data_IF_841010676209
#
_entry.id   IF_841010676209
#
_cell.length_a   1.000
_cell.length_b   1.000
_cell.length_c   1.000
_cell.angle_alpha   90.00
_cell.angle_beta   90.00
_cell.angle_gamma   90.00
#
_symmetry.space_group_name_H-M   'P 1'
#
loop_
_entity.id
_entity.type
_entity.pdbx_description
1 polymer ?
#
# COMPACT_ATOMS: atom_id res chain seq x y z
N UNK A 1 3.26 -9.19 3.89
CA UNK A 1 3.59 -8.17 4.88
C UNK A 1 5.06 -8.77 5.23
N UNK A 2 5.61 -9.82 5.55
CA UNK A 2 6.69 -10.64 6.36
C UNK A 2 7.80 -9.77 5.40
N UNK A 3 7.83 -9.77 4.07
CA UNK A 3 9.16 -8.57 3.59
C UNK A 3 9.32 -7.45 3.84
N UNK A 4 8.46 -6.74 3.38
CA UNK A 4 7.90 -5.41 3.40
C UNK A 4 7.61 -4.37 5.10
N UNK A 5 7.37 -5.27 5.86
CA UNK A 5 7.39 -5.09 7.20
C UNK A 5 8.52 -4.36 8.02
N UNK A 6 10.00 -4.51 7.41
CA UNK A 6 11.26 -4.29 7.80
C UNK A 6 11.58 -3.01 7.64
N UNK A 7 11.29 -2.98 5.99
CA UNK A 7 11.33 -1.20 5.36
C UNK A 7 10.63 -0.48 6.13
N UNK A 8 9.51 -1.09 6.18
CA UNK A 8 8.07 -0.21 6.66
C UNK A 8 8.39 0.77 7.89
N UNK A 9 9.05 -0.37 9.55
CA UNK A 9 9.78 -0.32 10.34
C UNK A 9 10.76 0.50 10.54
N UNK A 10 11.65 0.70 9.67
CA UNK A 10 13.08 1.49 9.35
C UNK A 10 12.59 3.18 8.46
N UNK A 11 11.66 2.90 8.18
CA UNK A 11 11.10 4.08 7.39
C UNK A 11 10.17 4.96 8.62
N UNK A 12 9.66 4.36 9.15
CA UNK A 12 8.46 4.71 10.31
C UNK A 12 9.39 4.99 10.99
N UNK A 13 9.87 4.82 11.85
CA UNK A 13 10.91 4.47 12.92
C UNK A 13 12.20 6.05 12.75
N UNK A 14 12.68 6.29 11.32
CA UNK A 14 13.20 6.45 10.83
C UNK A 14 13.08 8.30 10.76
N UNK A 15 11.57 8.51 9.89
CA UNK A 15 11.07 9.54 9.89
C UNK A 15 10.48 10.28 11.42
N UNK A 16 9.89 9.13 12.10
CA UNK A 16 9.53 9.69 13.59
C UNK A 16 11.08 10.31 14.42
N UNK A 17 12.16 9.60 14.15
CA UNK A 17 13.13 10.14 14.54
C UNK A 17 13.68 11.98 13.99
N UNK A 18 13.76 11.46 12.71
CA UNK A 18 14.04 13.09 11.87
C UNK A 18 12.98 14.09 12.51
N UNK A 19 11.58 13.91 12.63
CA UNK A 19 10.16 14.73 13.34
C UNK A 19 10.72 15.40 14.39
N UNK A 20 11.65 14.44 15.58
CA UNK A 20 11.81 14.72 16.55
C UNK A 20 13.16 15.38 16.85
N UNK A 21 13.89 15.13 15.97
CA UNK A 21 15.29 16.23 16.19
C UNK A 21 15.10 17.18 15.50
N UNK A 22 14.40 17.44 14.53
CA UNK A 22 13.82 18.61 13.93
C UNK A 22 13.24 20.04 15.29
N UNK A 23 11.95 19.21 15.80
CA UNK A 23 11.73 20.43 16.78
C UNK A 23 10.19 19.58 15.88
N UNK A 24 10.35 19.48 14.92
CA UNK A 24 9.07 19.46 14.11
C UNK A 24 7.36 19.60 14.50
N UNK A 25 7.68 18.88 15.98
CA UNK A 25 5.93 19.00 16.66
C UNK A 25 6.24 18.54 18.19
N UNK A 26 5.31 19.51 19.13
CA UNK A 26 5.45 19.22 20.37
C UNK A 26 4.22 17.99 20.72
N UNK A 27 3.53 17.33 19.72
CA UNK A 27 2.54 16.57 20.17
C UNK A 27 2.70 15.19 20.15
N UNK A 28 3.30 14.48 20.90
CA UNK A 28 3.20 13.02 20.55
C UNK A 28 3.05 11.96 19.87
N UNK A 29 1.41 12.14 20.08
CA UNK A 29 0.66 11.59 19.35
C UNK A 29 1.01 11.37 17.70
N UNK A 30 1.29 12.70 17.26
CA UNK A 30 2.18 12.90 15.64
C UNK A 30 2.93 11.51 15.04
N UNK A 31 3.90 11.53 16.47
CA UNK A 31 5.05 10.31 16.02
C UNK A 31 4.74 8.90 15.88
N UNK A 32 3.25 8.51 16.42
CA UNK A 32 2.85 7.11 17.12
C UNK A 32 1.85 6.86 15.53
N UNK A 33 1.42 8.61 14.97
CA UNK A 33 0.58 8.51 14.03
C UNK A 33 1.22 7.98 12.53
N UNK A 34 2.40 8.89 12.50
CA UNK A 34 3.69 8.55 11.65
C UNK A 34 3.87 7.10 11.23
N UNK A 35 4.39 6.43 12.74
CA UNK A 35 4.80 5.08 12.47
C UNK A 35 3.79 4.20 11.84
N UNK A 36 2.29 4.17 12.36
CA UNK A 36 1.44 3.25 12.14
C UNK A 36 0.90 3.10 10.69
N UNK A 37 1.28 5.16 10.02
CA UNK A 37 0.77 5.44 8.69
C UNK A 37 1.58 4.35 8.13
N UNK A 38 2.91 4.70 7.95
CA UNK A 38 3.75 3.85 7.25
C UNK A 38 3.47 2.00 7.53
N UNK A 39 2.88 1.87 7.99
CA UNK A 39 3.11 0.58 8.35
C UNK A 39 1.82 0.02 7.43
N UNK A 40 0.61 0.88 7.61
CA UNK A 40 -0.65 1.00 6.85
C UNK A 40 -0.71 0.69 5.38
N UNK A 41 0.49 2.49 4.99
CA UNK A 41 1.13 2.28 3.54
C UNK A 41 1.76 0.79 3.18
N UNK A 42 2.64 0.39 4.04
CA UNK A 42 2.95 -0.88 3.40
C UNK A 42 2.20 -2.16 3.90
N UNK A 43 1.09 -2.03 4.35
CA UNK A 43 0.02 -3.21 4.15
C UNK A 43 -1.10 -3.32 3.01
N UNK A 44 -1.11 -2.00 2.57
CA UNK A 44 -2.17 -1.64 1.54
C UNK A 44 -1.42 -2.06 0.04
N UNK A 45 -0.16 -1.28 -0.47
CA UNK A 45 0.60 -2.19 -1.29
C UNK A 45 0.80 -3.20 -1.25
N UNK A 46 0.98 -3.71 0.14
CA UNK A 46 1.10 -5.80 -0.16
C UNK A 46 0.47 -6.34 -0.56
N UNK A 47 -1.13 -6.04 -0.39
CA UNK A 47 -2.82 -6.49 -0.14
C UNK A 47 -3.31 -5.87 -2.13
N UNK A 48 -2.99 -4.55 -2.30
CA UNK A 48 -3.11 -4.40 -3.49
C UNK A 48 -2.26 -5.25 -4.69
N UNK A 49 -0.82 -5.26 -4.60
CA UNK A 49 -0.35 -6.28 -5.31
C UNK A 49 -0.99 -7.54 -5.22
N UNK A 50 -1.05 -8.53 -4.24
CA UNK A 50 -1.57 -9.60 -4.12
C UNK A 50 -3.27 -9.47 -5.26
N UNK A 51 -3.69 -8.60 -4.58
CA UNK A 51 -5.36 -8.73 -5.33
C UNK A 51 -4.95 -8.69 -6.13
N UNK A 52 -4.46 -7.97 -7.23
CA UNK A 52 -4.11 -7.48 -8.53
C UNK A 52 -3.70 -8.68 -9.26
N UNK A 53 -2.96 -9.41 -8.60
CA UNK A 53 -2.09 -10.55 -9.30
C UNK A 53 -2.96 -11.63 -9.17
N UNK A 54 -3.79 -12.52 -7.77
CA UNK A 54 -4.98 -13.35 -7.78
C UNK A 54 -6.13 -13.11 -8.90
N UNK A 55 -6.77 -11.45 -9.26
CA UNK A 55 -7.49 -11.49 -10.12
C UNK A 55 -7.05 -11.48 -11.61
N UNK A 56 -5.85 -11.09 -11.53
CA UNK A 56 -5.31 -10.81 -13.17
C UNK A 56 -4.57 -11.84 -13.90
N UNK A 57 -3.49 -12.75 -12.77
CA UNK A 57 -2.90 -13.39 -13.31
C UNK A 57 -1.65 -12.92 -14.66
N UNK A 58 -1.04 -12.25 -14.46
CA UNK A 58 -0.33 -11.84 -15.34
C UNK A 58 1.01 -12.17 -15.70
N UNK A 59 1.39 -12.84 -14.90
CA UNK A 59 2.37 -13.92 -15.53
C UNK A 59 2.22 -15.32 -16.18
N UNK A 60 2.94 -15.70 -16.97
CA UNK A 60 3.01 -17.06 -17.57
C UNK A 60 4.11 -18.08 -16.80
N UNK A 61 3.90 -19.29 -17.21
CA UNK A 61 4.88 -19.99 -16.48
C UNK A 61 6.06 -20.12 -16.29
N UNK A 62 6.57 -19.26 -17.45
CA UNK A 62 7.87 -19.01 -17.38
C UNK A 62 8.74 -17.20 -16.68
N UNK A 63 7.59 -17.27 -15.73
CA UNK A 63 7.50 -15.84 -14.77
C UNK A 63 7.50 -14.25 -15.93
N UNK A 64 7.18 -14.64 -17.60
CA UNK A 64 7.28 -13.50 -17.97
C UNK A 64 6.08 -12.86 -17.76
N UNK A 65 6.18 -11.37 -17.88
CA UNK A 65 4.69 -10.68 -17.77
C UNK A 65 4.06 -10.00 -19.32
N UNK A 66 2.78 -10.87 -19.31
CA UNK A 66 2.46 -10.70 -20.43
C UNK A 66 1.35 -10.35 -20.36
N UNK A 67 0.56 -9.43 -19.04
CA UNK A 67 -0.56 -8.61 -19.18
C UNK A 67 -0.67 -7.46 -19.27
N UNK A 68 -1.51 -6.81 -20.35
CA UNK A 68 -1.61 -5.49 -20.32
C UNK A 68 -2.56 -4.62 -19.17
N UNK A 69 -3.22 -5.42 -18.76
CA UNK A 69 -4.57 -4.88 -18.07
C UNK A 69 -3.24 -4.84 -16.78
N UNK A 70 -2.98 -5.64 -16.48
CA UNK A 70 -1.89 -5.46 -15.22
C UNK A 70 -0.64 -4.05 -14.69
N UNK A 71 -0.44 -3.80 -16.15
CA UNK A 71 0.64 -2.66 -16.35
C UNK A 71 0.00 -1.48 -16.56
N UNK A 72 -1.58 -1.49 -17.12
CA UNK A 72 -2.17 -0.17 -16.79
C UNK A 72 -2.69 0.02 -15.13
N UNK A 73 -3.19 -1.08 -14.59
CA UNK A 73 -3.48 -0.94 -13.25
C UNK A 73 -2.30 0.24 -12.38
N UNK A 74 -0.72 -1.08 -12.48
CA UNK A 74 -0.24 -0.35 -11.38
C UNK A 74 0.12 0.60 -11.99
N UNK A 75 0.58 1.06 -13.27
CA UNK A 75 0.79 2.59 -13.74
C UNK A 75 -0.66 3.59 -13.12
N UNK A 76 -1.50 3.51 -12.87
CA UNK A 76 -2.59 4.44 -12.94
C UNK A 76 -2.26 3.96 -10.87
N UNK A 77 -1.87 2.70 -9.97
CA UNK A 77 -2.13 3.15 -8.68
C UNK A 77 -0.98 4.11 -8.53
N UNK A 78 0.48 3.81 -9.51
CA UNK A 78 1.91 4.70 -9.23
C UNK A 78 1.75 6.29 -9.01
N UNK A 79 0.69 6.76 -10.46
CA UNK A 79 0.38 7.65 -11.05
C UNK A 79 -0.76 8.57 -9.94
N UNK A 80 -1.56 8.02 -9.14
CA UNK A 80 -2.58 8.48 -8.28
C UNK A 80 -1.61 8.65 -6.89
N UNK A 81 -0.24 7.56 -6.64
CA UNK A 81 0.27 8.40 -4.98
C UNK A 81 1.42 9.24 -5.49
N UNK A 82 1.82 9.50 -7.22
CA UNK A 82 2.74 10.89 -7.07
C UNK A 82 1.75 12.01 -7.33
N UNK A 83 0.88 12.23 -7.72
CA UNK A 83 -0.43 13.22 -7.34
C UNK A 83 -0.61 13.46 -5.51
N UNK A 84 -0.56 12.49 -5.49
CA UNK A 84 -0.53 12.12 -3.40
C UNK A 84 0.39 12.99 -2.85
N UNK A 85 1.57 12.78 -3.13
CA UNK A 85 2.87 13.58 -2.90
C UNK A 85 3.15 15.18 -2.83
N UNK A 86 2.00 15.60 -3.66
CA UNK A 86 2.15 17.34 -3.69
C UNK A 86 0.98 17.61 -2.63
N UNK A 87 0.42 16.40 -1.98
CA UNK A 87 -0.99 17.52 -1.43
C UNK A 87 -0.01 17.62 0.31
N UNK A 88 -0.44 18.94 0.49
CA UNK A 88 0.26 19.03 2.00
C UNK A 88 -0.63 18.76 2.41
N UNK A 89 -0.82 17.92 4.22
CA UNK A 89 -1.76 17.94 5.01
C UNK A 89 -1.23 17.90 6.26
N UNK A 90 -2.06 18.15 7.28
CA UNK A 90 -1.58 17.73 8.68
C UNK A 90 -1.50 16.25 9.31
N UNK A 91 -0.51 16.20 9.72
CA UNK A 91 0.09 14.47 10.32
C UNK A 91 -1.17 13.80 10.23
N UNK A 92 -2.49 14.18 11.29
CA UNK A 92 -3.80 13.85 11.74
C UNK A 92 -4.34 13.41 10.62
N UNK A 93 -4.64 14.33 9.80
CA UNK A 93 -5.84 14.01 8.39
C UNK A 93 -5.52 12.97 7.83
N UNK A 94 -3.77 12.99 7.51
CA UNK A 94 -3.12 12.22 6.76
C UNK A 94 -3.51 10.86 6.91
N UNK A 95 -3.12 10.64 8.58
CA UNK A 95 -2.89 9.05 9.76
C UNK A 95 -4.57 8.56 9.26
N UNK A 96 -5.19 9.41 9.61
CA UNK A 96 -6.68 9.31 9.86
C UNK A 96 -7.13 8.68 8.30
N UNK A 97 -7.10 9.23 7.56
CA UNK A 97 -7.81 9.03 6.00
C UNK A 97 -7.26 7.59 5.83
N UNK A 98 -5.45 7.30 6.00
CA UNK A 98 -4.62 6.30 5.75
C UNK A 98 -5.03 5.04 6.41
N UNK A 99 -5.11 5.53 7.30
CA UNK A 99 -5.81 4.22 8.36
C UNK A 99 -7.12 3.29 7.69
N UNK A 100 -8.12 4.41 7.71
CA UNK A 100 -9.38 4.85 7.03
C UNK A 100 -9.43 3.54 5.72
N UNK A 101 -8.67 4.59 4.95
CA UNK A 101 -8.68 3.63 3.62
C UNK A 101 -8.05 2.08 3.53
N UNK A 102 -6.89 2.36 4.10
CA UNK A 102 -5.77 1.04 4.11
C UNK A 102 -7.32 -0.44 4.60
N UNK A 103 -7.79 0.14 5.91
CA UNK A 103 -8.97 -1.04 6.21
C UNK A 103 -9.97 -1.04 5.31
N UNK A 104 -10.73 -0.37 4.87
CA UNK A 104 -11.61 -0.72 3.61
C UNK A 104 -11.20 -1.20 2.39
N UNK A 105 -10.20 -0.75 1.63
CA UNK A 105 -9.89 -1.46 0.62
C UNK A 105 -9.08 -2.90 1.19
N UNK A 106 -8.58 -3.15 2.08
CA UNK A 106 -8.13 -4.39 2.65
C UNK A 106 -9.37 -5.61 2.58
N UNK A 107 -10.71 -4.79 3.38
CA UNK A 107 -11.91 -5.82 3.40
C UNK A 107 -12.57 -5.95 2.22
N UNK A 108 -12.32 -4.90 1.16
CA UNK A 108 -13.04 -4.86 -0.46
C UNK A 108 -12.44 -5.88 -1.31
N UNK A 109 -11.02 -5.94 -0.88
CA UNK A 109 -9.40 -6.78 -1.71
C UNK A 109 -10.06 -7.90 -1.65
N UNK A 110 -10.31 -8.63 0.16
CA UNK A 110 -10.37 -10.12 0.65
C UNK A 110 -12.00 -10.17 -0.46
N UNK A 111 -12.76 -9.42 -0.47
CA UNK A 111 -14.26 -9.80 -0.88
C UNK A 111 -13.67 -10.19 -2.24
N UNK A 112 -13.29 -9.16 -3.07
CA UNK A 112 -12.82 -9.33 -4.48
C UNK A 112 -12.24 -10.83 -4.35
N UNK A 113 -11.11 -11.14 -4.05
CA UNK A 113 -10.34 -12.31 -3.95
C UNK A 113 -10.89 -13.32 -4.22
N UNK A 114 -11.58 -13.72 -2.80
CA UNK A 114 -12.40 -14.51 -2.39
C UNK A 114 -13.76 -15.20 -3.16
N UNK A 115 -14.36 -14.35 -4.56
CA UNK A 115 -15.27 -13.90 -5.02
C UNK A 115 -14.73 -14.35 -6.42
N UNK A 116 -13.46 -13.84 -7.31
CA UNK A 116 -13.01 -13.93 -8.39
C UNK A 116 -11.78 -14.48 -8.32
N UNK A 117 -10.86 -14.72 -7.80
CA UNK A 117 -9.94 -15.53 -8.06
C UNK A 117 -10.37 -17.10 -8.37
N UNK A 118 -11.30 -17.74 -7.66
CA UNK A 118 -11.08 -18.94 -8.37
C UNK A 118 -11.57 -19.07 -9.81
N UNK A 119 -12.06 -18.34 -10.08
CA UNK A 119 -12.75 -17.81 -11.78
C UNK A 119 -11.38 -17.35 -12.41
N UNK A 120 -10.57 -16.61 -12.10
CA UNK A 120 -9.82 -16.06 -12.45
C UNK A 120 -8.51 -16.43 -12.45
N UNK A 121 -7.71 -17.36 -11.95
CA UNK A 121 -6.96 -17.77 -11.49
C UNK A 121 -6.31 -19.07 -12.40
N UNK A 122 -5.90 -18.93 -13.23
CA UNK A 122 -5.84 -19.75 -14.45
C UNK A 122 -4.36 -19.89 -14.90
N UNK A 123 -3.31 -20.47 -14.88
CA UNK A 123 -1.97 -20.26 -15.71
C UNK A 123 -2.07 -20.61 -17.11
N UNK A 124 -1.78 -19.31 -17.66
CA UNK A 124 -1.36 -18.96 -18.98
C UNK A 124 -0.40 -19.58 -19.42
N UNK A 125 -0.57 -21.01 -20.43
CA UNK A 125 0.48 -21.72 -20.98
C UNK A 125 1.09 -21.03 -22.08
#
# INVERSE_FOLDING_TARGET
MKINAVPAAVIGIGLALILFATGGTGNPLNYVILIVSIFCMSLFFSIHYLTVYYLLQPYNAGTELKSGTYRIVMTATYMICFFMMQLRMPIQIFGIMTIVFCVLYSIIASILVYRFAPKTFKLRI
#
